data_IF_911964572082
#
_entry.id   IF_911964572082
#
_cell.length_a   1.000
_cell.length_b   1.000
_cell.length_c   1.000
_cell.angle_alpha   90.00
_cell.angle_beta   90.00
_cell.angle_gamma   90.00
#
_symmetry.space_group_name_H-M   'P 1'
#
loop_
_entity.id
_entity.type
_entity.pdbx_description
1 polymer ?
#
# COMPACT_ATOMS: atom_id res chain seq x y z
N UNK A 1 44.97 26.25 30.80
CA UNK A 1 44.37 25.50 29.42
C UNK A 1 44.76 23.91 29.84
N UNK A 2 45.77 23.28 30.46
CA UNK A 2 45.97 21.83 30.77
C UNK A 2 44.48 21.08 31.39
N UNK A 3 43.52 21.67 32.34
CA UNK A 3 42.83 21.15 32.91
C UNK A 3 41.73 20.94 31.80
N UNK A 4 41.25 22.33 31.07
CA UNK A 4 40.52 22.55 29.86
C UNK A 4 40.66 21.22 28.98
N UNK A 5 41.83 21.01 28.82
CA UNK A 5 42.11 19.92 27.49
C UNK A 5 41.75 18.73 28.36
N UNK A 6 42.03 18.60 29.32
CA UNK A 6 41.89 17.09 30.22
C UNK A 6 40.22 16.76 30.05
N UNK A 7 39.46 17.49 30.70
CA UNK A 7 38.12 17.77 30.55
C UNK A 7 37.19 17.36 29.08
N UNK A 8 37.96 17.83 28.31
CA UNK A 8 37.29 17.81 27.15
C UNK A 8 37.88 16.14 26.10
N UNK A 9 39.06 15.90 26.40
CA UNK A 9 39.42 14.47 26.50
C UNK A 9 38.34 13.90 26.92
N UNK A 10 37.92 13.97 28.30
CA UNK A 10 37.37 12.80 29.38
C UNK A 10 36.04 12.97 28.46
N UNK A 11 35.23 14.42 28.21
CA UNK A 11 34.26 14.44 27.50
C UNK A 11 33.74 13.75 26.46
N UNK A 12 35.02 13.63 25.51
CA UNK A 12 34.95 12.94 24.44
C UNK A 12 34.89 11.88 24.00
N UNK A 13 35.75 10.71 25.33
CA UNK A 13 35.52 9.60 25.40
C UNK A 13 34.26 9.00 26.23
N UNK A 14 33.77 9.86 27.22
CA UNK A 14 32.31 9.42 27.77
C UNK A 14 31.62 9.49 26.78
N UNK A 15 31.69 10.81 25.55
CA UNK A 15 30.38 10.53 24.01
C UNK A 15 30.50 9.22 23.30
N UNK A 16 32.17 8.96 23.19
CA UNK A 16 32.20 8.29 22.58
C UNK A 16 31.68 6.69 22.90
N UNK A 17 32.25 6.40 24.29
CA UNK A 17 31.45 5.30 24.91
C UNK A 17 29.67 5.33 24.77
N UNK A 18 29.15 6.37 25.20
CA UNK A 18 28.00 6.57 25.26
C UNK A 18 27.42 6.40 24.09
N UNK A 19 27.73 7.15 22.95
CA UNK A 19 27.73 6.98 21.36
C UNK A 19 27.93 5.40 21.15
N UNK A 20 28.75 4.68 20.91
CA UNK A 20 28.87 2.99 21.10
C UNK A 20 27.66 2.28 21.92
N UNK A 21 27.26 2.27 23.36
CA UNK A 21 26.66 1.46 23.93
C UNK A 21 25.39 2.09 22.80
N UNK A 22 24.98 3.40 22.56
CA UNK A 22 23.36 3.58 22.32
C UNK A 22 23.51 3.02 20.86
N UNK A 23 24.88 3.13 20.03
CA UNK A 23 24.98 2.08 18.58
C UNK A 23 24.18 0.44 18.93
N UNK A 24 25.18 -0.69 19.98
CA UNK A 24 24.73 -1.94 20.33
C UNK A 24 23.77 -2.40 21.23
N UNK A 25 23.15 -1.31 21.32
CA UNK A 25 21.20 -0.93 21.37
C UNK A 25 20.59 -1.26 20.81
N UNK A 26 20.52 -0.18 19.94
CA UNK A 26 20.10 -0.19 18.71
C UNK A 26 19.87 -1.19 17.57
N UNK A 27 20.49 -1.66 17.41
CA UNK A 27 21.62 -3.17 16.52
C UNK A 27 20.90 -4.52 17.50
N UNK A 28 20.71 -3.75 18.64
CA UNK A 28 19.89 -5.00 19.88
C UNK A 28 18.24 -5.35 19.24
N UNK A 29 17.84 -4.36 19.32
CA UNK A 29 16.74 -3.77 19.60
C UNK A 29 16.22 -4.21 17.92
N UNK A 30 17.06 -4.17 16.78
CA UNK A 30 16.75 -4.68 15.92
C UNK A 30 16.34 -6.29 15.66
N UNK A 31 17.53 -6.94 16.24
CA UNK A 31 17.70 -7.97 16.55
C UNK A 31 16.20 -8.83 17.26
N UNK A 32 16.06 -7.84 18.00
CA UNK A 32 14.86 -7.98 19.28
C UNK A 32 13.58 -7.91 18.36
N UNK A 33 13.41 -7.51 17.34
CA UNK A 33 12.33 -6.81 16.95
C UNK A 33 12.28 -7.79 15.48
N UNK A 34 13.10 -8.38 15.00
CA UNK A 34 12.93 -9.29 13.79
C UNK A 34 12.62 -10.48 14.62
N UNK A 35 13.00 -11.06 15.72
CA UNK A 35 12.76 -12.15 16.70
C UNK A 35 11.16 -12.26 16.94
N UNK A 36 10.97 -11.07 17.10
CA UNK A 36 9.23 -10.54 17.58
C UNK A 36 8.40 -10.88 16.75
N UNK A 37 8.69 -10.25 15.48
CA UNK A 37 7.85 -10.67 13.91
C UNK A 37 7.72 -12.07 13.75
N UNK A 38 9.45 -12.69 13.84
CA UNK A 38 9.18 -14.30 13.20
C UNK A 38 8.14 -14.92 14.10
N UNK A 39 7.78 -14.70 15.65
CA UNK A 39 7.46 -15.37 16.31
C UNK A 39 5.69 -14.99 15.80
N UNK A 40 5.63 -13.71 16.05
CA UNK A 40 4.38 -13.23 15.33
C UNK A 40 3.16 -13.89 14.08
N UNK A 41 4.66 -14.55 13.34
CA UNK A 41 4.23 -14.67 11.72
C UNK A 41 3.85 -16.83 12.08
N UNK A 42 4.49 -16.56 13.22
CA UNK A 42 4.98 -18.71 13.53
C UNK A 42 3.10 -18.82 14.02
N UNK A 43 3.16 -17.60 14.58
CA UNK A 43 1.67 -18.28 15.93
C UNK A 43 0.45 -17.73 14.89
N UNK A 44 0.81 -16.74 13.85
CA UNK A 44 -0.12 -16.97 12.85
C UNK A 44 -0.14 -17.98 11.89
N UNK A 45 0.18 -19.05 12.25
CA UNK A 45 0.78 -20.23 11.15
C UNK A 45 1.21 -20.16 9.92
N UNK A 46 2.21 -19.26 9.62
CA UNK A 46 3.10 -19.21 9.15
C UNK A 46 4.66 -19.86 9.50
N UNK A 47 4.97 -20.97 8.33
CA UNK A 47 6.19 -21.26 8.42
C UNK A 47 7.44 -20.40 8.01
N UNK A 48 8.40 -20.28 9.05
CA UNK A 48 9.51 -18.48 8.91
C UNK A 48 11.03 -19.72 9.36
N UNK A 49 11.06 -19.67 7.76
CA UNK A 49 12.75 -20.22 8.18
C UNK A 49 13.93 -19.38 7.57
N UNK A 50 15.14 -18.91 8.31
CA UNK A 50 16.49 -18.25 8.07
C UNK A 50 17.59 -18.67 8.12
N UNK A 51 18.68 -18.48 7.41
CA UNK A 51 20.24 -18.55 7.48
C UNK A 51 20.52 -17.78 8.62
N UNK A 52 21.83 -17.65 8.57
CA UNK A 52 22.93 -16.71 9.39
C UNK A 52 22.41 -15.34 9.74
N UNK A 53 22.46 -14.60 10.92
CA UNK A 53 21.77 -12.88 11.59
C UNK A 53 22.93 -12.71 11.47
N UNK A 54 23.32 -11.74 10.88
CA UNK A 54 24.99 -10.58 11.50
C UNK A 54 24.23 -9.26 11.88
N UNK A 55 25.07 -8.88 12.70
CA UNK A 55 25.20 -7.51 13.69
C UNK A 55 26.44 -6.56 12.18
N UNK A 56 26.11 -5.51 11.90
CA UNK A 56 27.24 -4.67 11.45
C UNK A 56 28.25 -3.96 12.31
N UNK A 57 29.60 -3.84 11.60
CA UNK A 57 30.39 -3.65 12.62
C UNK A 57 30.76 -1.92 12.43
N UNK A 58 30.37 -1.40 11.71
CA UNK A 58 30.42 -0.19 11.35
C UNK A 58 30.01 0.90 12.18
N UNK A 59 30.65 1.60 13.01
CA UNK A 59 30.28 3.05 13.77
C UNK A 59 29.08 3.96 13.33
N UNK A 60 29.08 4.42 11.99
CA UNK A 60 28.09 4.58 11.25
C UNK A 60 26.66 4.50 10.49
N UNK A 61 26.77 3.18 10.61
CA UNK A 61 25.36 2.74 10.10
C UNK A 61 25.10 1.19 11.44
N UNK A 62 23.90 1.47 11.70
CA UNK A 62 23.65 0.08 12.55
C UNK A 62 22.68 -0.45 11.44
N UNK A 63 23.56 -1.52 11.90
CA UNK A 63 23.08 -2.79 10.25
C UNK A 63 22.35 -4.39 10.95
N UNK A 64 21.34 -4.57 10.75
CA UNK A 64 21.05 -6.08 10.99
C UNK A 64 20.80 -6.74 9.70
N UNK A 65 21.88 -8.14 9.55
CA UNK A 65 21.05 -8.58 8.17
C UNK A 65 21.13 -10.16 8.63
N UNK A 66 19.88 -10.40 7.78
CA UNK A 66 19.57 -12.01 7.76
C UNK A 66 19.59 -12.84 6.46
N UNK A 67 20.18 -13.87 6.25
CA UNK A 67 20.65 -14.54 5.10
C UNK A 67 19.18 -15.64 4.40
N UNK A 68 18.89 -15.94 3.87
CA UNK A 68 18.30 -16.87 2.92
C UNK A 68 16.46 -17.11 4.02
N UNK A 69 16.05 -16.04 4.15
CA UNK A 69 14.96 -15.89 5.12
C UNK A 69 14.06 -17.00 4.14
N UNK A 70 13.35 -17.48 4.37
CA UNK A 70 12.22 -18.44 3.61
C UNK A 70 10.68 -17.76 4.15
N UNK A 71 9.22 -17.61 3.46
CA UNK A 71 8.56 -17.40 4.00
C UNK A 71 7.60 -18.20 3.27
N UNK A 72 6.62 -19.41 3.75
CA UNK A 72 5.27 -20.27 3.74
C UNK A 72 4.49 -19.65 4.38
N UNK A 73 3.24 -19.27 3.78
CA UNK A 73 1.84 -18.92 4.60
C UNK A 73 1.66 -20.39 4.66
N UNK A 74 0.38 -20.25 6.15
CA UNK A 74 -0.25 -21.26 6.60
C UNK A 74 -1.30 -21.95 5.23
N UNK A 75 -1.12 -23.48 5.45
CA UNK A 75 -2.57 -23.83 4.64
C UNK A 75 -3.90 -23.64 4.64
N UNK A 76 -4.49 -23.23 3.31
CA UNK A 76 -5.75 -22.69 3.07
C UNK A 76 -6.52 -23.63 1.85
N UNK A 77 -5.83 -24.82 1.86
CA UNK A 77 -6.39 -25.76 0.66
C UNK A 77 -5.85 -24.91 -0.51
N UNK A 78 -5.03 -24.30 -0.82
CA UNK A 78 -4.56 -23.97 -2.26
C UNK A 78 -2.83 -24.40 -2.25
N UNK A 79 -2.29 -24.29 -3.84
CA UNK A 79 -1.23 -24.15 -3.20
C UNK A 79 -0.38 -23.20 -2.64
N UNK A 80 0.89 -23.42 -1.78
CA UNK A 80 1.29 -22.90 -1.33
C UNK A 80 2.45 -21.91 -1.65
N UNK A 81 3.11 -20.84 -1.93
CA UNK A 81 4.11 -20.32 -2.58
C UNK A 81 4.86 -20.19 -1.45
N UNK A 82 6.33 -20.24 -1.22
CA UNK A 82 6.99 -20.63 -0.76
C UNK A 82 8.23 -19.64 -1.29
N UNK A 83 7.96 -17.68 -0.46
CA UNK A 83 8.98 -16.95 -0.75
C UNK A 83 10.37 -17.20 -0.25
N UNK A 84 11.57 -16.90 -0.94
CA UNK A 84 13.10 -17.18 -0.27
C UNK A 84 13.74 -15.69 -0.89
N UNK A 85 13.97 -14.84 0.28
CA UNK A 85 15.07 -13.97 0.10
C UNK A 85 16.28 -14.17 0.48
N UNK A 86 17.11 -13.65 -0.49
CA UNK A 86 18.92 -13.96 -0.01
C UNK A 86 18.79 -13.04 0.64
N UNK A 87 18.52 -12.10 1.21
CA UNK A 87 19.36 -11.38 2.26
C UNK A 87 18.22 -10.24 2.70
N UNK A 88 17.74 -9.85 3.90
CA UNK A 88 17.10 -8.93 4.13
C UNK A 88 18.12 -7.92 5.18
N UNK A 89 18.13 -6.85 4.88
CA UNK A 89 19.04 -5.90 6.18
C UNK A 89 18.08 -4.76 6.51
N UNK A 90 18.12 -4.26 7.54
CA UNK A 90 17.60 -3.46 8.03
C UNK A 90 19.00 -1.97 8.67
N UNK A 91 19.01 -0.95 8.55
CA UNK A 91 19.93 0.09 8.83
C UNK A 91 19.52 1.14 9.26
N UNK A 92 19.98 1.76 10.24
CA UNK A 92 19.41 3.25 10.40
C UNK A 92 21.05 4.01 10.38
N UNK A 93 21.24 5.05 9.62
CA UNK A 93 22.91 5.74 9.70
C UNK A 93 22.81 6.73 10.53
N UNK A 94 23.86 6.99 10.88
CA UNK A 94 24.35 8.41 12.29
C UNK A 94 23.52 9.36 11.56
N UNK A 95 23.52 9.84 10.19
CA UNK A 95 23.37 10.65 9.15
C UNK A 95 21.51 11.61 9.31
N UNK A 96 21.02 10.34 9.62
CA UNK A 96 19.30 10.11 9.54
C UNK A 96 19.01 9.27 10.94
N UNK A 97 19.32 9.23 11.95
CA UNK A 97 19.15 8.73 12.49
C UNK A 97 17.17 7.67 13.30
N UNK A 98 16.78 8.53 12.71
CA UNK A 98 15.41 8.38 12.46
C UNK A 98 15.11 7.64 11.26
N UNK A 99 14.99 7.43 10.39
CA UNK A 99 15.00 6.78 9.46
C UNK A 99 15.73 5.35 9.20
N UNK A 100 14.88 4.52 9.59
CA UNK A 100 15.00 3.16 9.01
C UNK A 100 14.82 2.84 7.90
N UNK A 101 16.07 2.34 7.23
CA UNK A 101 16.31 1.78 6.13
C UNK A 101 15.91 0.56 6.10
N UNK A 102 15.45 -0.28 4.70
CA UNK A 102 15.09 -1.52 4.84
C UNK A 102 15.42 -2.08 3.58
N UNK A 103 16.91 -2.59 3.25
CA UNK A 103 17.58 -3.54 2.17
C UNK A 103 17.14 -4.46 1.90
N UNK A 104 16.24 -4.51 0.66
CA UNK A 104 15.71 -5.85 0.41
C UNK A 104 16.44 -6.22 -0.77
N UNK A 105 16.57 -8.04 -1.45
CA UNK A 105 17.34 -8.28 -2.50
C UNK A 105 16.29 -7.72 -4.12
N UNK A 106 17.14 -7.64 -5.17
CA UNK A 106 16.87 -7.54 -5.82
C UNK A 106 16.13 -8.77 -6.69
N UNK A 107 15.91 -9.65 -6.25
CA UNK A 107 15.48 -11.12 -6.98
C UNK A 107 15.44 -12.10 -5.70
N UNK A 108 13.65 -12.49 -5.51
CA UNK A 108 13.08 -13.29 -4.86
C UNK A 108 12.91 -14.44 -5.83
N UNK A 109 12.84 -15.58 -4.63
CA UNK A 109 12.06 -16.56 -5.29
C UNK A 109 11.32 -16.81 -5.19
N UNK A 110 10.09 -17.81 -5.42
CA UNK A 110 8.83 -17.93 -5.49
C UNK A 110 8.48 -19.52 -6.00
N UNK A 111 8.52 -20.80 -5.16
CA UNK A 111 8.32 -21.92 -5.36
C UNK A 111 7.30 -22.08 -4.93
N UNK A 112 6.02 -22.45 -6.09
CA UNK A 112 4.65 -23.26 -5.15
C UNK A 112 4.84 -24.91 -4.85
N UNK A 113 4.26 -25.52 -4.00
CA UNK A 113 4.41 -26.46 -3.12
C UNK A 113 4.10 -27.69 -4.12
N UNK A 114 3.47 -27.35 -5.06
CA UNK A 114 3.19 -27.70 -6.13
C UNK A 114 3.74 -26.93 -7.61
N UNK A 115 4.48 -27.43 -8.37
CA UNK A 115 4.09 -26.63 -9.98
C UNK A 115 5.26 -25.87 -10.06
N UNK A 116 5.38 -24.55 -10.83
CA UNK A 116 6.06 -23.86 -11.35
C UNK A 116 6.76 -23.02 -10.16
N UNK A 117 8.08 -22.58 -10.25
CA UNK A 117 8.56 -21.82 -9.98
C UNK A 117 8.55 -20.24 -10.39
N UNK A 118 8.98 -18.95 -9.82
CA UNK A 118 9.02 -17.68 -10.22
C UNK A 118 9.90 -16.95 -9.93
N UNK A 119 11.01 -16.09 -10.51
CA UNK A 119 11.41 -15.15 -10.07
C UNK A 119 10.61 -13.59 -10.12
N UNK A 120 10.78 -13.22 -8.96
CA UNK A 120 10.68 -11.46 -8.84
C UNK A 120 11.65 -10.84 -8.93
N UNK A 121 11.96 -9.88 -10.10
CA UNK A 121 13.18 -8.96 -9.87
C UNK A 121 12.92 -7.64 -9.59
N UNK A 122 13.49 -6.64 -9.54
CA UNK A 122 13.56 -5.19 -9.53
C UNK A 122 14.62 -4.74 -10.36
N UNK A 123 14.91 -4.11 -11.20
CA UNK A 123 16.05 -2.85 -11.36
C UNK A 123 16.60 -1.87 -10.09
N UNK A 124 15.30 -2.18 -9.11
CA UNK A 124 15.97 -1.48 -8.06
C UNK A 124 14.70 -1.04 -7.08
N UNK A 125 15.16 -1.53 -5.76
CA UNK A 125 14.18 -1.76 -4.61
C UNK A 125 14.78 -0.79 -3.43
N UNK A 126 13.42 0.24 -2.79
CA UNK A 126 13.87 0.83 -2.09
C UNK A 126 12.29 1.37 -0.86
N UNK A 127 12.90 0.98 0.46
CA UNK A 127 11.94 0.88 1.40
C UNK A 127 12.37 1.55 2.66
N UNK A 128 11.81 2.94 2.86
CA UNK A 128 12.18 3.49 4.45
C UNK A 128 10.99 4.15 4.90
N UNK A 129 11.54 3.92 6.64
CA UNK A 129 10.20 4.46 7.39
C UNK A 129 10.85 5.35 8.04
N UNK A 130 10.42 6.54 8.40
CA UNK A 130 10.63 7.65 9.17
C UNK A 130 10.24 7.35 10.64
N UNK A 131 10.75 7.33 11.99
CA UNK A 131 10.34 7.11 13.52
C UNK A 131 10.48 8.21 14.02
N UNK A 132 9.33 8.50 14.70
CA UNK A 132 8.88 9.35 15.91
C UNK A 132 9.93 9.34 17.09
N UNK A 133 10.77 9.96 17.50
CA UNK A 133 11.93 9.76 18.44
C UNK A 133 10.75 10.05 20.01
N UNK A 134 9.80 10.57 19.86
CA UNK A 134 8.85 11.00 20.93
C UNK A 134 8.30 9.53 21.21
N UNK A 135 7.90 8.89 19.87
CA UNK A 135 6.76 7.45 20.39
C UNK A 135 8.04 6.40 20.83
N UNK A 136 9.12 6.38 19.96
CA UNK A 136 10.18 5.58 20.52
C UNK A 136 10.83 5.68 21.85
N UNK A 137 10.99 6.53 22.05
CA UNK A 137 11.11 7.04 23.58
C UNK A 137 10.15 6.42 24.93
N UNK A 138 8.74 7.26 24.15
CA UNK A 138 7.70 7.11 24.76
C UNK A 138 7.27 5.53 24.72
N UNK A 139 7.68 4.45 24.71
CA UNK A 139 7.46 3.11 24.20
C UNK A 139 6.24 2.87 23.85
N UNK A 140 6.15 3.56 22.82
CA UNK A 140 4.75 3.13 22.05
C UNK A 140 4.72 2.24 20.94
N UNK A 141 3.59 1.87 20.74
CA UNK A 141 3.55 0.05 20.11
C UNK A 141 4.56 0.19 18.77
N UNK A 142 3.90 1.21 17.92
CA UNK A 142 4.01 1.69 17.10
C UNK A 142 4.96 2.80 16.59
N UNK A 143 6.46 3.23 16.60
CA UNK A 143 6.58 4.48 16.57
C UNK A 143 6.97 4.79 15.24
N UNK A 144 6.86 4.29 14.20
CA UNK A 144 6.83 4.34 12.35
C UNK A 144 5.91 5.55 12.61
N UNK A 145 5.71 6.53 11.42
CA UNK A 145 5.01 7.70 11.08
C UNK A 145 5.09 7.75 9.44
N UNK A 146 5.76 7.57 8.98
CA UNK A 146 5.63 7.72 7.20
C UNK A 146 6.44 6.61 6.74
N UNK A 147 6.77 6.13 5.63
CA UNK A 147 7.26 5.47 4.80
C UNK A 147 6.96 5.47 3.34
N UNK A 148 7.81 5.18 2.87
CA UNK A 148 8.38 5.43 1.10
C UNK A 148 8.74 3.81 0.75
N UNK A 149 7.39 3.17 -0.20
CA UNK A 149 7.93 1.86 -0.24
C UNK A 149 8.19 2.42 -1.94
N UNK A 150 9.78 2.21 -2.73
CA UNK A 150 9.03 2.27 -4.04
C UNK A 150 10.62 1.16 -4.88
N UNK A 151 9.74 1.39 -6.38
CA UNK A 151 10.86 0.35 -7.32
C UNK A 151 10.59 0.50 -8.53
N UNK A 152 11.41 -0.07 -9.85
CA UNK A 152 11.57 0.31 -10.53
C UNK A 152 11.73 -1.23 -11.64
N UNK A 153 11.12 -1.18 -12.98
CA UNK A 153 11.54 -2.46 -13.57
C UNK A 153 11.03 -3.75 -13.28
N UNK A 154 10.28 -3.77 -12.22
CA UNK A 154 9.66 -5.03 -11.40
C UNK A 154 9.31 -6.03 -12.67
N UNK A 155 9.42 -7.47 -12.57
CA UNK A 155 9.36 -8.89 -13.18
C UNK A 155 8.89 -9.80 -12.83
N UNK A 156 8.05 -10.51 -12.89
CA UNK A 156 8.04 -11.87 -12.82
C UNK A 156 8.26 -12.98 -13.84
N UNK A 157 9.23 -13.56 -13.54
CA UNK A 157 9.66 -14.52 -14.32
C UNK A 157 9.29 -15.73 -14.32
N UNK A 158 9.34 -16.79 -15.10
CA UNK A 158 9.10 -18.24 -15.20
C UNK A 158 10.73 -19.04 -14.34
N UNK A 159 10.90 -19.54 -13.48
CA UNK A 159 12.16 -19.93 -13.22
C UNK A 159 12.88 -20.64 -14.13
N UNK A 160 11.99 -21.60 -15.02
CA UNK A 160 12.63 -22.38 -15.71
C UNK A 160 12.75 -22.16 -16.61
N UNK A 161 11.97 -21.16 -17.64
CA UNK A 161 12.11 -20.25 -18.39
C UNK A 161 12.79 -19.14 -19.13
N UNK A 162 13.16 -18.56 -17.65
CA UNK A 162 13.37 -16.82 -17.83
C UNK A 162 12.58 -16.39 -18.88
N UNK A 163 10.88 -16.41 -18.58
CA UNK A 163 9.77 -16.00 -19.64
C UNK A 163 8.93 -14.77 -18.97
N UNK A 164 9.03 -13.86 -19.11
CA UNK A 164 8.25 -12.77 -18.26
C UNK A 164 7.16 -12.95 -18.49
N UNK A 165 6.06 -13.02 -17.32
CA UNK A 165 4.57 -13.39 -17.17
C UNK A 165 4.40 -12.01 -16.98
N UNK A 166 4.64 -10.87 -16.27
CA UNK A 166 3.99 -9.84 -15.73
C UNK A 166 5.31 -8.98 -15.41
N UNK A 167 5.11 -7.23 -16.33
CA UNK A 167 5.84 -6.39 -15.75
C UNK A 167 5.23 -5.00 -14.99
N UNK A 168 5.95 -4.45 -14.47
CA UNK A 168 5.67 -3.02 -13.75
C UNK A 168 6.93 -1.91 -14.01
N UNK A 169 6.61 -0.91 -14.92
CA UNK A 169 8.10 -0.32 -14.65
C UNK A 169 8.05 0.82 -13.84
N UNK A 170 7.18 0.93 -12.84
CA UNK A 170 7.78 1.74 -11.81
C UNK A 170 6.40 1.60 -10.47
N UNK A 171 7.06 1.47 -9.46
CA UNK A 171 5.96 1.37 -8.48
C UNK A 171 6.07 2.54 -7.12
N UNK A 172 5.33 3.22 -6.81
CA UNK A 172 5.89 4.37 -5.28
C UNK A 172 4.51 3.90 -4.57
N UNK A 173 5.13 3.54 -3.21
CA UNK A 173 4.00 3.89 -2.13
C UNK A 173 4.53 4.79 -0.86
N UNK A 174 3.92 6.14 -0.77
CA UNK A 174 3.87 6.79 0.42
C UNK A 174 2.91 6.50 1.42
N UNK A 175 3.27 6.56 2.66
CA UNK A 175 2.45 6.34 3.97
C UNK A 175 3.01 7.71 4.66
N UNK A 176 1.70 8.32 5.64
CA UNK A 176 2.12 8.79 6.65
C UNK A 176 0.78 8.70 7.64
N UNK A 177 1.42 8.46 8.87
CA UNK A 177 0.33 7.92 10.14
C UNK A 177 0.63 9.14 11.14
N UNK A 178 -0.45 9.72 11.49
CA UNK A 178 -0.42 10.52 12.61
C UNK A 178 -1.86 10.14 14.01
N UNK A 179 -0.33 9.25 15.11
CA UNK A 179 -2.47 8.86 15.56
C UNK A 179 -1.99 9.85 16.92
N UNK A 180 -1.93 11.36 16.88
CA UNK A 180 -2.00 12.40 17.43
C UNK A 180 -2.85 13.53 16.76
N UNK A 181 -3.06 13.23 15.85
CA UNK A 181 -3.95 14.43 14.53
C UNK A 181 -5.24 14.54 15.03
N UNK A 182 -5.80 15.73 15.30
CA UNK A 182 -6.73 16.27 15.73
C UNK A 182 -7.99 16.29 14.91
N UNK A 183 -9.23 17.01 15.65
CA UNK A 183 -9.94 16.78 14.20
C UNK A 183 -10.08 17.86 12.95
N UNK A 184 -8.95 18.31 13.01
CA UNK A 184 -8.51 18.82 11.71
C UNK A 184 -7.47 18.68 10.84
N UNK A 185 -6.98 17.42 11.55
CA UNK A 185 -5.42 17.24 10.72
C UNK A 185 -5.99 15.84 10.72
N UNK A 186 -4.73 15.56 8.97
CA UNK A 186 -4.51 13.85 8.62
C UNK A 186 -4.06 13.28 9.43
N UNK A 187 -4.78 12.14 9.92
CA UNK A 187 -4.47 11.25 10.67
C UNK A 187 -3.86 10.13 9.99
N UNK A 188 -4.10 10.07 8.68
CA UNK A 188 -3.29 8.87 7.62
C UNK A 188 -3.55 9.54 6.37
N UNK A 189 -2.33 9.48 5.52
CA UNK A 189 -2.22 9.62 4.21
C UNK A 189 -1.52 8.37 3.75
N UNK A 190 -2.19 8.14 2.47
CA UNK A 190 -1.86 6.97 1.24
C UNK A 190 -1.63 7.54 0.44
N UNK A 191 -0.28 7.68 -0.40
CA UNK A 191 -0.14 8.04 -1.67
C UNK A 191 0.35 6.49 -2.77
N UNK A 192 -0.31 6.09 -3.47
CA UNK A 192 0.13 5.15 -4.53
C UNK A 192 0.18 5.51 -5.66
N UNK A 193 1.24 5.18 -6.40
CA UNK A 193 1.49 5.07 -8.09
C UNK A 193 2.13 4.12 -8.97
N UNK A 194 0.97 3.18 -9.46
CA UNK A 194 1.90 2.00 -10.52
C UNK A 194 1.90 2.56 -11.81
N UNK A 195 2.82 2.51 -12.68
CA UNK A 195 3.13 2.61 -14.24
C UNK A 195 3.41 1.78 -14.63
N UNK A 196 3.10 1.60 -16.29
CA UNK A 196 3.53 0.87 -16.90
C UNK A 196 3.41 -0.42 -16.54
N UNK A 197 2.50 -1.43 -16.33
CA UNK A 197 2.21 -2.80 -16.02
C UNK A 197 1.59 -3.44 -17.40
N UNK A 198 2.57 -4.55 -17.41
CA UNK A 198 2.39 -4.77 -19.20
C UNK A 198 2.29 -6.46 -18.27
N UNK A 199 1.56 -7.24 -19.52
CA UNK A 199 1.27 -8.47 -19.17
C UNK A 199 2.11 -9.39 -20.90
N UNK A 200 2.54 -10.56 -20.54
CA UNK A 200 3.71 -11.13 -21.80
C UNK A 200 2.71 -11.21 -22.82
N UNK A 201 3.08 -11.00 -23.84
CA UNK A 201 1.84 -10.81 -25.15
C UNK A 201 1.97 -12.34 -24.99
N UNK A 202 1.97 -13.47 -25.01
CA UNK A 202 1.63 -14.61 -24.97
C UNK A 202 0.52 -14.79 -24.52
N UNK A 203 0.15 -13.98 -22.76
CA UNK A 203 -1.15 -13.91 -22.17
C UNK A 203 -2.24 -12.68 -22.84
N UNK A 204 -1.26 -11.85 -23.59
CA UNK A 204 -2.60 -11.11 -24.25
C UNK A 204 -3.08 -11.58 -25.57
N UNK A 205 -2.45 -12.53 -26.01
CA UNK A 205 -2.79 -13.19 -27.68
C UNK A 205 -3.69 -14.64 -27.25
N UNK A 206 -3.53 -15.29 -26.09
CA UNK A 206 -4.35 -16.43 -25.37
C UNK A 206 -5.40 -16.03 -25.02
N UNK A 207 -5.38 -15.01 -23.94
CA UNK A 207 -6.61 -14.28 -23.33
C UNK A 207 -7.39 -13.53 -24.13
N UNK A 208 -6.71 -12.85 -25.18
CA UNK A 208 -7.45 -11.69 -25.33
C UNK A 208 -7.66 -10.63 -25.08
N UNK A 209 -6.59 -10.35 -24.17
CA UNK A 209 -7.02 -9.00 -23.33
C UNK A 209 -6.65 -7.90 -23.99
N UNK A 210 -7.33 -7.11 -23.50
CA UNK A 210 -7.58 -5.70 -24.63
C UNK A 210 -6.26 -4.77 -24.17
N UNK A 211 -6.14 -3.92 -25.04
CA UNK A 211 -4.84 -2.63 -24.82
C UNK A 211 -3.77 -3.25 -24.98
N UNK A 212 -3.37 -4.74 -25.46
CA UNK A 212 -2.19 -4.67 -25.41
C UNK A 212 -1.70 -5.78 -23.78
N UNK A 213 -3.19 -6.17 -23.33
CA UNK A 213 -2.83 -6.39 -21.73
C UNK A 213 -1.53 -5.27 -20.57
N UNK A 214 -1.70 -4.03 -21.46
CA UNK A 214 -1.09 -2.68 -20.80
C UNK A 214 -2.08 -1.68 -19.51
N UNK A 215 -1.54 -1.50 -18.63
CA UNK A 215 -2.01 -0.26 -17.63
C UNK A 215 -1.15 0.24 -17.36
N UNK A 216 -1.35 1.78 -18.22
CA UNK A 216 -0.02 2.54 -18.50
C UNK A 216 0.24 3.72 -16.85
N UNK A 217 -1.30 4.09 -16.26
CA UNK A 217 -0.94 4.14 -14.61
C UNK A 217 -1.90 3.99 -14.39
N UNK A 218 -2.07 3.70 -12.77
CA UNK A 218 -2.53 4.03 -11.78
C UNK A 218 -2.46 4.71 -10.85
N UNK A 219 -2.83 5.29 -9.81
CA UNK A 219 -2.75 6.19 -8.95
C UNK A 219 -4.14 6.05 -7.40
N UNK A 220 -3.68 6.61 -6.70
CA UNK A 220 -4.58 6.27 -5.33
C UNK A 220 -4.05 7.00 -4.36
N UNK A 221 -5.26 8.21 -3.87
CA UNK A 221 -4.85 9.13 -3.06
C UNK A 221 -5.59 8.34 -1.77
N UNK A 222 -5.70 8.58 -0.83
CA UNK A 222 -6.01 8.71 0.51
C UNK A 222 -5.68 9.60 1.44
N UNK A 223 -6.72 10.75 2.10
CA UNK A 223 -6.27 11.62 3.06
C UNK A 223 -7.31 10.90 4.22
N UNK A 224 -6.97 10.62 4.99
CA UNK A 224 -8.41 10.48 6.49
C UNK A 224 -8.00 11.20 7.54
N UNK A 225 -8.38 12.22 7.65
CA UNK A 225 -9.00 12.99 9.01
C UNK A 225 -9.48 12.74 10.42
N UNK A 226 -9.42 12.87 11.51
CA UNK A 226 -10.07 12.93 13.03
C UNK A 226 -9.33 12.15 13.80
N UNK A 227 -9.83 12.05 15.47
CA UNK A 227 -9.38 12.37 16.38
C UNK A 227 -8.50 10.69 16.71
N UNK A 228 -8.45 9.80 15.84
CA UNK A 228 -8.52 8.66 16.37
C UNK A 228 -8.74 7.25 14.88
N UNK A 229 -8.24 7.03 14.23
CA UNK A 229 -8.14 6.16 13.05
C UNK A 229 -7.37 4.92 14.17
N UNK A 230 -8.53 3.61 13.64
CA UNK A 230 -7.77 2.71 13.97
C UNK A 230 -5.96 2.06 13.60
N UNK A 231 -5.35 2.33 14.41
CA UNK A 231 -3.82 1.63 13.64
C UNK A 231 -4.05 0.91 12.32
N UNK A 232 -4.00 1.79 11.81
CA UNK A 232 -4.22 1.07 10.00
C UNK A 232 -3.22 -0.11 10.09
N UNK A 233 -3.46 -1.11 9.21
CA UNK A 233 -3.49 -2.12 8.96
C UNK A 233 -1.37 -2.79 8.79
N UNK A 234 -1.16 -3.72 9.17
CA UNK A 234 0.01 -4.03 9.04
C UNK A 234 0.79 -3.35 8.21
N UNK A 235 2.55 -2.88 8.71
CA UNK A 235 3.13 -2.37 8.01
C UNK A 235 3.70 -3.54 6.79
N UNK A 236 4.00 -3.05 5.38
CA UNK A 236 4.40 -3.79 4.11
C UNK A 236 4.80 -4.69 4.64
N UNK A 237 5.80 -4.94 5.79
CA UNK A 237 7.47 -6.22 6.14
C UNK A 237 6.51 -6.81 7.36
N UNK A 238 4.66 -6.57 7.96
CA UNK A 238 4.34 -7.73 8.70
C UNK A 238 3.59 -8.62 7.54
N UNK A 239 3.67 -9.60 7.32
CA UNK A 239 2.37 -10.05 6.70
C UNK A 239 1.08 -10.27 7.38
N UNK A 240 0.04 -9.64 6.97
CA UNK A 240 -1.10 -10.16 7.38
C UNK A 240 -1.17 -11.52 8.52
N UNK A 241 -1.37 -11.20 9.73
CA UNK A 241 -1.53 -12.27 10.68
C UNK A 241 -2.75 -13.12 10.70
N UNK A 242 -4.00 -12.06 9.95
CA UNK A 242 -5.23 -12.39 10.12
C UNK A 242 -5.79 -13.22 8.67
N UNK A 243 -5.97 -13.74 8.80
CA UNK A 243 -6.63 -14.54 6.96
C UNK A 243 -7.25 -13.41 6.35
N UNK A 244 -7.01 -13.15 5.27
CA UNK A 244 -7.72 -12.02 4.16
C UNK A 244 -9.28 -12.87 4.89
N UNK A 245 -10.20 -11.65 4.71
CA UNK A 245 -11.67 -11.53 4.74
C UNK A 245 -11.69 -12.06 3.36
N UNK A 246 -12.62 -13.41 3.14
CA UNK A 246 -12.92 -14.23 2.42
C UNK A 246 -13.91 -13.58 1.72
N UNK A 247 -14.62 -12.18 1.89
CA UNK A 247 -15.76 -12.04 1.47
C UNK A 247 -15.63 -10.48 1.89
N UNK A 248 -16.31 -9.63 1.52
CA UNK A 248 -17.18 -7.93 1.79
C UNK A 248 -17.72 -7.98 2.90
N UNK A 249 -18.37 -8.74 3.25
CA UNK A 249 -19.36 -9.34 4.31
C UNK A 249 -18.25 -9.36 5.47
N UNK A 250 -17.37 -10.67 5.51
CA UNK A 250 -16.56 -10.65 6.62
C UNK A 250 -15.56 -9.41 7.10
N UNK A 251 -15.36 -8.69 5.74
CA UNK A 251 -14.20 -7.30 6.07
C UNK A 251 -14.70 -6.15 6.89
N UNK A 252 -16.25 -6.68 6.47
CA UNK A 252 -17.10 -5.15 6.78
C UNK A 252 -17.56 -5.86 8.49
N UNK A 253 -17.74 -6.86 8.21
CA UNK A 253 -17.80 -7.22 10.14
C UNK A 253 -16.68 -6.88 10.69
N UNK A 254 -15.27 -7.00 10.37
CA UNK A 254 -14.09 -6.67 11.01
C UNK A 254 -13.99 -5.13 10.99
N UNK A 255 -14.43 -4.59 9.88
CA UNK A 255 -13.73 -3.15 10.19
C UNK A 255 -14.84 -1.95 10.32
N UNK A 256 -16.01 -2.43 10.50
CA UNK A 256 -17.34 -1.24 10.55
C UNK A 256 -17.26 -0.94 11.82
N UNK A 257 -17.20 -1.56 12.80
CA UNK A 257 -16.95 -0.81 13.73
C UNK A 257 -15.88 -0.16 14.25
N UNK A 258 -15.11 -0.79 14.08
CA UNK A 258 -13.63 0.75 13.75
C UNK A 258 -13.94 1.75 13.18
N UNK A 259 -14.56 1.97 12.09
CA UNK A 259 -15.09 2.73 10.97
C UNK A 259 -16.00 3.54 11.59
N UNK A 260 -16.94 3.09 12.30
CA UNK A 260 -18.19 3.28 13.24
C UNK A 260 -17.49 4.20 14.03
N UNK A 261 -16.66 3.75 15.10
CA UNK A 261 -16.20 4.81 15.96
C UNK A 261 -15.05 6.16 15.34
N UNK A 262 -14.35 5.76 14.65
CA UNK A 262 -13.96 7.26 13.86
C UNK A 262 -15.01 8.01 13.28
N UNK A 263 -16.30 7.58 12.74
CA UNK A 263 -17.32 8.43 12.06
C UNK A 263 -18.18 9.19 13.55
N UNK A 264 -17.94 8.16 14.74
CA UNK A 264 -19.02 8.93 15.23
C UNK A 264 -17.92 10.05 16.01
N UNK A 265 -16.53 10.07 15.96
CA UNK A 265 -15.36 10.81 16.23
C UNK A 265 -15.38 11.96 15.55
N UNK A 266 -16.16 12.22 14.06
CA UNK A 266 -15.91 13.41 13.31
C UNK A 266 -15.13 12.73 12.23
N UNK A 267 -14.83 11.56 12.05
CA UNK A 267 -14.25 11.43 11.00
C UNK A 267 -14.13 11.67 9.86
N UNK A 268 -13.53 12.20 8.70
CA UNK A 268 -13.83 12.81 7.06
C UNK A 268 -12.59 12.22 6.30
N UNK A 269 -12.64 12.42 4.95
CA UNK A 269 -11.18 12.32 4.40
C UNK A 269 -11.72 13.07 3.15
N UNK A 270 -10.06 12.83 2.28
CA UNK A 270 -10.17 12.72 0.59
C UNK A 270 -9.97 12.10 -0.14
N UNK A 271 -10.07 11.89 -1.47
CA UNK A 271 -9.69 10.75 -2.27
C UNK A 271 -8.91 10.69 -3.69
N UNK A 272 -8.59 11.16 -4.40
CA UNK A 272 -8.37 10.51 -5.55
C UNK A 272 -7.69 9.59 -6.30
N UNK A 273 -8.55 8.91 -7.45
CA UNK A 273 -8.32 7.44 -8.14
C UNK A 273 -7.81 8.11 -9.62
N UNK A 274 -6.96 7.64 -10.53
CA UNK A 274 -6.79 8.03 -12.10
C UNK A 274 -6.09 6.72 -12.25
N UNK A 275 -7.01 6.71 -13.50
CA UNK A 275 -6.68 5.06 -14.47
C UNK A 275 -6.45 5.84 -15.93
N UNK A 276 -5.18 5.24 -16.09
CA UNK A 276 -4.91 5.33 -17.52
C UNK A 276 -4.70 3.94 -18.41
N UNK A 277 -5.87 3.77 -19.24
CA UNK A 277 -5.97 2.04 -19.43
C UNK A 277 -6.57 2.10 -21.28
N UNK A 278 -5.64 2.08 -22.09
CA UNK A 278 -5.70 2.16 -23.68
C UNK A 278 -6.02 3.46 -23.54
N UNK A 279 -7.38 3.78 -24.33
CA UNK A 279 -7.61 4.96 -24.91
C UNK A 279 -8.27 5.96 -23.87
N UNK A 280 -9.09 4.88 -22.16
CA UNK A 280 -9.43 5.65 -21.13
C UNK A 280 -8.51 6.10 -20.29
N UNK A 281 -8.36 7.80 -20.35
CA UNK A 281 -8.18 8.30 -18.76
C UNK A 281 -9.01 8.61 -17.84
N UNK A 282 -9.22 7.98 -16.92
CA UNK A 282 -10.29 8.42 -15.84
C UNK A 282 -9.33 9.05 -14.96
N UNK A 283 -10.60 10.18 -14.28
CA UNK A 283 -9.70 10.36 -13.10
C UNK A 283 -10.75 11.15 -11.68
N UNK A 284 -11.04 10.32 -10.70
CA UNK A 284 -11.75 10.72 -9.66
C UNK A 284 -11.58 11.18 -8.52
N UNK A 285 -12.05 12.45 -7.85
CA UNK A 285 -11.77 12.90 -6.30
C UNK A 285 -12.74 13.61 -5.70
N UNK A 286 -12.99 13.37 -4.83
CA UNK A 286 -13.79 13.64 -3.74
C UNK A 286 -13.47 13.25 -2.21
N UNK A 287 -14.81 14.32 -1.49
CA UNK A 287 -14.44 14.00 -0.15
C UNK A 287 -15.51 13.43 0.21
N UNK A 288 -15.55 13.12 2.17
CA UNK A 288 -17.07 12.37 2.50
C UNK A 288 -16.25 12.64 4.11
N UNK A 289 -17.58 12.44 4.75
CA UNK A 289 -17.09 12.44 6.20
C UNK A 289 -18.98 12.16 6.48
N UNK A 290 -19.17 12.08 7.98
CA UNK A 290 -20.53 11.20 7.86
C UNK A 290 -21.15 12.53 9.06
N UNK A 291 -22.75 12.22 8.70
CA UNK A 291 -23.64 13.38 9.93
C UNK A 291 -23.47 12.77 11.13
N UNK A 292 -24.68 13.13 11.59
CA UNK A 292 -24.75 13.00 13.33
C UNK A 292 -25.30 11.47 13.22
N UNK A 293 -25.80 11.24 12.58
CA UNK A 293 -26.19 9.02 12.98
C UNK A 293 -25.26 8.38 12.26
N UNK A 294 -24.32 8.50 12.37
CA UNK A 294 -22.78 8.40 11.76
C UNK A 294 -23.35 7.68 10.24
N UNK A 295 -24.30 8.64 9.31
CA UNK A 295 -24.66 8.22 7.87
C UNK A 295 -23.62 8.76 6.62
N UNK A 296 -22.42 8.47 6.02
CA UNK A 296 -22.00 8.77 5.04
C UNK A 296 -22.48 10.03 4.11
N UNK A 297 -21.92 10.78 3.93
CA UNK A 297 -22.34 11.71 3.17
C UNK A 297 -20.72 12.61 2.03
N UNK A 298 -21.18 12.84 1.24
CA UNK A 298 -19.91 13.47 0.70
C UNK A 298 -20.01 13.88 -1.10
N UNK A 299 -19.29 14.19 -1.62
CA UNK A 299 -18.83 14.75 -3.22
C UNK A 299 -18.04 14.32 -3.80
N UNK A 300 -18.25 13.62 -5.02
CA UNK A 300 -17.27 13.19 -5.98
C UNK A 300 -17.18 13.85 -7.55
N UNK A 301 -16.41 14.23 -8.00
CA UNK A 301 -16.26 14.35 -8.59
C UNK A 301 -15.56 13.19 -10.11
N UNK A 302 -16.06 12.69 -10.67
CA UNK A 302 -15.49 11.75 -12.13
C UNK A 302 -15.32 12.35 -13.21
N UNK A 303 -14.53 12.29 -13.68
CA UNK A 303 -13.83 12.61 -15.25
C UNK A 303 -13.64 11.35 -16.19
N UNK A 304 -13.69 11.26 -17.11
CA UNK A 304 -13.18 10.00 -18.40
C UNK A 304 -13.08 10.70 -19.63
N UNK A 305 -11.59 10.79 -19.96
CA UNK A 305 -11.75 10.90 -21.62
C UNK A 305 -11.46 9.75 -22.28
N UNK A 306 -12.16 9.71 -23.86
CA UNK A 306 -12.07 8.29 -24.95
C UNK A 306 -12.63 7.02 -23.82
N UNK A 307 -13.94 7.38 -23.46
CA UNK A 307 -14.69 6.41 -22.54
C UNK A 307 -15.22 5.73 -23.77
N UNK A 308 -15.63 6.55 -24.94
CA UNK A 308 -16.22 5.77 -26.00
C UNK A 308 -15.83 4.90 -26.54
N UNK A 309 -14.07 5.20 -26.84
CA UNK A 309 -13.10 4.69 -27.93
C UNK A 309 -13.24 3.35 -27.03
N UNK A 310 -12.81 3.63 -25.42
CA UNK A 310 -12.39 2.44 -25.07
C UNK A 310 -13.53 1.10 -24.98
N UNK A 311 -14.80 1.96 -24.46
CA UNK A 311 -16.09 1.22 -24.08
C UNK A 311 -16.05 0.53 -25.92
N UNK A 312 -16.20 0.60 -26.75
CA UNK A 312 -15.81 0.67 -28.53
C UNK A 312 -14.65 -0.83 -28.37
N UNK A 313 -13.27 -0.32 -28.08
CA UNK A 313 -12.02 -1.32 -28.19
C UNK A 313 -12.96 -2.84 -26.77
N UNK A 314 -13.41 -2.45 -26.01
CA UNK A 314 -13.72 -4.01 -25.01
C UNK A 314 -15.09 -4.50 -25.63
N UNK A 315 -15.85 -4.05 -26.50
CA UNK A 315 -16.97 -4.36 -27.22
C UNK A 315 -16.58 -5.56 -28.22
N UNK A 316 -15.46 -4.81 -29.30
CA UNK A 316 -14.49 -5.16 -29.95
C UNK A 316 -13.87 -6.45 -29.53
N UNK A 317 -13.06 -6.69 -28.40
CA UNK A 317 -12.45 -7.81 -27.57
C UNK A 317 -13.19 -8.85 -27.50
N UNK A 318 -14.62 -8.04 -26.63
CA UNK A 318 -15.72 -9.14 -26.25
C UNK A 318 -16.69 -9.04 -26.48
N UNK A 319 -17.13 -9.68 -27.73
CA UNK A 319 -18.53 -9.73 -27.97
C UNK A 319 -19.89 -9.93 -27.42
N UNK A 320 -19.88 -10.34 -26.34
CA UNK A 320 -20.73 -11.04 -25.25
C UNK A 320 -20.81 -9.35 -24.27
N UNK A 321 -19.94 -9.08 -24.06
CA UNK A 321 -20.36 -7.60 -23.98
C UNK A 321 -20.70 -6.52 -24.13
N UNK A 322 -21.05 -6.25 -25.50
CA UNK A 322 -21.60 -5.27 -26.40
C UNK A 322 -23.28 -4.66 -25.81
N UNK A 323 -24.14 -5.53 -25.45
CA UNK A 323 -24.99 -5.88 -24.47
C UNK A 323 -24.61 -4.47 -23.48
N UNK A 324 -24.14 -4.96 -22.38
CA UNK A 324 -23.98 -3.75 -21.51
C UNK A 324 -22.86 -2.81 -21.57
N UNK A 325 -21.97 -2.74 -22.69
CA UNK A 325 -21.43 -1.87 -23.53
C UNK A 325 -22.54 -0.97 -23.88
N UNK A 326 -23.68 -1.12 -24.58
CA UNK A 326 -24.61 -0.45 -24.98
C UNK A 326 -25.15 0.45 -23.74
N UNK A 327 -25.66 -0.77 -23.34
CA UNK A 327 -26.60 -0.08 -21.56
C UNK A 327 -25.49 1.34 -21.08
N UNK A 328 -24.51 0.68 -20.64
CA UNK A 328 -23.39 1.60 -20.10
C UNK A 328 -23.26 3.06 -20.73
N UNK A 329 -23.38 2.94 -22.45
CA UNK A 329 -23.42 4.04 -22.94
C UNK A 329 -24.56 5.10 -23.17
N UNK A 330 -25.62 4.19 -23.38
CA UNK A 330 -26.72 5.24 -23.03
C UNK A 330 -27.22 6.15 -21.64
N UNK A 331 -27.02 5.17 -20.75
CA UNK A 331 -26.91 5.80 -19.01
C UNK A 331 -25.90 6.56 -18.73
N UNK A 332 -24.78 6.54 -19.38
CA UNK A 332 -23.52 7.97 -19.40
C UNK A 332 -23.71 9.07 -20.64
N UNK A 333 -24.28 8.97 -21.50
CA UNK A 333 -25.01 9.72 -22.44
C UNK A 333 -25.15 11.26 -21.97
N UNK A 334 -26.32 11.34 -21.09
CA UNK A 334 -26.57 12.71 -20.92
C UNK A 334 -25.33 13.29 -19.76
N UNK A 335 -24.49 12.22 -19.45
CA UNK A 335 -22.79 13.32 -18.68
C UNK A 335 -21.65 13.38 -19.86
N UNK A 336 -22.13 12.29 -21.03
CA UNK A 336 -20.95 13.09 -22.24
C UNK A 336 -20.95 14.48 -22.50
N UNK A 337 -19.87 15.37 -23.10
CA UNK A 337 -19.09 16.01 -23.53
C UNK A 337 -18.30 16.10 -24.99
N UNK A 338 -17.93 16.85 -25.53
CA UNK A 338 -17.10 16.49 -26.47
C UNK A 338 -16.30 17.45 -25.86
N UNK A 339 -14.65 17.07 -25.75
CA UNK A 339 -13.46 17.55 -25.41
C UNK A 339 -13.34 18.78 -26.84
N UNK A 340 -12.22 19.55 -26.96
CA UNK A 340 -11.94 20.51 -27.67
C UNK A 340 -11.19 19.71 -28.79
N UNK A 341 -10.66 18.67 -28.74
CA UNK A 341 -9.75 17.44 -29.36
C UNK A 341 -10.83 16.90 -30.12
N UNK A 342 -12.23 17.10 -30.17
CA UNK A 342 -12.94 16.13 -30.35
C UNK A 342 -13.39 14.98 -29.78
N UNK A 343 -13.04 14.36 -28.40
CA UNK A 343 -12.81 13.17 -27.93
C UNK A 343 -14.15 13.21 -27.14
N UNK A 344 -15.17 11.88 -26.73
CA UNK A 344 -15.89 11.92 -25.71
C UNK A 344 -15.34 11.98 -24.20
N UNK A 345 -15.79 12.56 -23.69
CA UNK A 345 -15.55 13.16 -21.81
C UNK A 345 -16.50 13.14 -21.34
N UNK A 346 -16.73 12.41 -20.20
CA UNK A 346 -17.94 11.86 -19.22
C UNK A 346 -17.51 13.03 -17.91
N UNK A 347 -18.22 13.43 -17.54
CA UNK A 347 -18.32 13.90 -16.32
C UNK A 347 -19.18 14.03 -15.47
N UNK A 348 -18.95 13.34 -14.49
CA UNK A 348 -20.36 13.26 -13.64
C UNK A 348 -19.33 14.20 -11.99
N UNK A 349 -20.66 14.63 -11.44
CA UNK A 349 -20.35 15.31 -10.19
C UNK A 349 -21.38 14.24 -9.32
N UNK A 350 -21.17 13.82 -8.66
CA UNK A 350 -22.19 12.73 -7.52
C UNK A 350 -22.28 13.70 -6.23
N UNK A 351 -23.24 13.63 -5.67
CA UNK A 351 -23.51 13.66 -4.08
C UNK A 351 -23.95 13.26 -3.25
N UNK A 352 -23.82 12.74 -2.00
CA UNK A 352 -24.56 11.75 -1.08
C UNK A 352 -24.49 12.52 0.19
N UNK A 353 -26.33 12.62 0.29
CA UNK A 353 -26.59 13.36 1.18
C UNK A 353 -27.51 13.35 1.50
N UNK A 354 -28.23 13.01 3.32
CA UNK A 354 -29.58 12.36 3.77
C UNK A 354 -29.98 11.14 3.03
N UNK A 355 -28.68 9.98 2.84
CA UNK A 355 -29.48 8.53 1.90
C UNK A 355 -30.04 9.22 0.26
N UNK A 356 -29.58 10.36 0.16
CA UNK A 356 -30.08 10.68 -1.54
C UNK A 356 -28.44 10.84 -2.04
N UNK A 357 -28.52 9.55 -3.37
CA UNK A 357 -27.71 9.98 -4.08
C UNK A 357 -27.93 10.86 -5.31
N UNK A 358 -26.85 12.12 -5.63
CA UNK A 358 -27.36 12.81 -7.17
C UNK A 358 -26.12 12.27 -7.68
N UNK A 359 -26.82 12.90 -9.28
CA UNK A 359 -25.40 13.07 -10.53
C UNK A 359 -26.07 14.03 -11.33
N UNK A 360 -24.74 15.04 -11.05
CA UNK A 360 -25.19 16.35 -11.99
C UNK A 360 -26.31 17.32 -11.24
N UNK A 361 -26.92 17.36 -9.57
CA UNK A 361 -27.79 18.16 -9.05
C UNK A 361 -29.54 17.02 -9.30
N UNK A 362 -29.37 15.90 -9.96
CA UNK A 362 -30.23 14.92 -10.21
C UNK A 362 -30.31 13.71 -9.85
N UNK A 363 -31.79 13.67 -8.73
CA UNK A 363 -31.45 12.40 -7.90
C UNK A 363 -31.60 11.07 -8.55
N UNK A 364 -30.36 10.39 -8.43
CA UNK A 364 -30.57 9.31 -9.13
C UNK A 364 -30.65 7.73 -8.45
N UNK A 365 -30.40 7.95 -6.99
CA UNK A 365 -30.81 6.84 -6.32
C UNK A 365 -30.87 7.37 -4.87
N UNK A 366 -31.77 6.67 -3.84
CA UNK A 366 -31.90 6.28 -2.51
C UNK A 366 -31.01 5.72 -1.95
N UNK A 367 -29.92 5.72 -1.39
CA UNK A 367 -29.17 4.80 -0.99
C UNK A 367 -29.86 4.18 0.62
N UNK A 368 -29.66 3.08 1.35
CA UNK A 368 -30.50 2.82 2.05
C UNK A 368 -29.62 3.14 3.54
N UNK A 369 -29.60 3.60 4.67
CA UNK A 369 -28.71 4.17 5.54
C UNK A 369 -27.55 2.65 6.02
N UNK A 370 -26.69 2.80 6.35
CA UNK A 370 -25.72 1.93 6.97
C UNK A 370 -26.04 1.09 7.79
N UNK A 371 -26.03 -0.24 7.83
CA UNK A 371 -26.01 -0.59 9.16
C UNK A 371 -25.01 -1.39 9.84
N UNK A 372 -24.40 -0.60 10.76
CA UNK A 372 -22.92 -0.68 11.22
C UNK A 372 -23.35 -2.51 11.91
N UNK A 373 -21.95 -2.86 11.96
CA UNK A 373 -22.05 -3.95 12.90
C UNK A 373 -21.74 -4.14 14.55
N UNK A 374 -22.15 -4.63 15.11
CA UNK A 374 -21.88 -4.13 16.39
C UNK A 374 -20.59 -4.40 16.75
N UNK A 375 -20.25 -3.54 17.82
CA UNK A 375 -18.69 -3.71 18.49
C UNK A 375 -18.56 -5.09 19.21
N UNK A 376 -17.60 -5.89 18.28
CA UNK A 376 -17.06 -7.04 18.45
C UNK A 376 -16.20 -7.54 20.51
#
# INVERSE_FOLDING_TARGET
>A
MRGVVRFLIALIVILAIAYLGAWWYVQGRMAVAFRQQEQALRAAGWTVTHGATARGTSPLAATYTVQDIAFTPPDQGVPRPTITLPQLSVKVALAAPFTLDIGLPLAWHIAMSQGPAFTLRFATLHDDYQIDPNALLGHKANPLRSGTIRFTGMRLDSAETNFTLISIASYVATGHDDPDAGTHATALMLHQSLKGLALSPIFVTLGHVPFDGKLAALRFDIDLSGPKLPAAAPTAITPATTPAPTSPQQAWQKLGPMIHDWAKAGGHGSFAIALDLGPLKAHDHGNFRFDATPQPQGKMTLTGDGVGEFLGDIASAYPQTVGVVSLLTAQSAPYMSKTPTGHQRLTVDFALANGILTANGKKVAHVPPVVWPPAG
#
